data_IF_041723214479
#
_entry.id   IF_041723214479
#
_cell.length_a   1.000
_cell.length_b   1.000
_cell.length_c   1.000
_cell.angle_alpha   90.00
_cell.angle_beta   90.00
_cell.angle_gamma   90.00
#
_symmetry.space_group_name_H-M   'P 1'
#
loop_
_entity.id
_entity.type
_entity.pdbx_description
1 polymer ?
#
# COMPACT_ATOMS: atom_id res chain seq x y z
N UNK A 1 -15.70 -3.34 14.74
CA UNK A 1 -16.53 -4.32 14.35
C UNK A 1 -15.95 -5.43 13.00
N UNK A 2 -16.11 -6.62 13.08
CA UNK A 2 -15.41 -7.39 11.91
C UNK A 2 -16.79 -7.99 10.98
N UNK A 3 -16.99 -7.28 9.58
CA UNK A 3 -17.76 -7.35 8.68
C UNK A 3 -17.53 -9.24 8.28
N UNK A 4 -16.63 -9.34 7.87
CA UNK A 4 -16.08 -10.77 7.12
C UNK A 4 -14.97 -11.41 8.03
N UNK A 5 -15.28 -12.22 8.27
CA UNK A 5 -13.56 -13.04 8.54
C UNK A 5 -12.93 -14.37 7.83
N UNK A 6 -12.22 -14.69 7.49
CA UNK A 6 -11.71 -15.70 6.57
C UNK A 6 -11.22 -15.36 5.12
N UNK A 7 -12.08 -14.39 4.72
CA UNK A 7 -12.21 -14.40 3.75
C UNK A 7 -11.78 -12.96 2.74
N UNK A 8 -10.94 -12.38 3.09
CA UNK A 8 -10.35 -10.87 2.99
C UNK A 8 -10.31 -10.72 1.60
N UNK A 9 -9.40 -11.93 0.77
CA UNK A 9 -8.83 -11.97 -0.32
C UNK A 9 -10.35 -11.41 -1.24
N UNK A 10 -11.18 -12.62 -0.97
CA UNK A 10 -12.34 -12.17 -2.00
C UNK A 10 -13.12 -10.98 -1.76
N UNK A 11 -13.62 -10.75 -1.01
CA UNK A 11 -13.78 -9.20 -0.27
C UNK A 11 -12.97 -8.09 -1.16
N UNK A 12 -11.77 -8.30 -1.23
CA UNK A 12 -10.58 -7.14 -1.96
C UNK A 12 -10.80 -7.05 -3.51
N UNK A 13 -10.36 -8.07 -3.83
CA UNK A 13 -11.02 -8.79 -4.98
C UNK A 13 -11.97 -8.00 -5.92
N UNK A 14 -13.20 -8.08 -5.06
CA UNK A 14 -14.76 -7.97 -5.52
C UNK A 14 -14.72 -6.31 -5.30
N UNK A 15 -13.99 -5.48 -4.58
CA UNK A 15 -14.31 -4.18 -4.14
C UNK A 15 -13.97 -2.90 -5.54
N UNK A 16 -14.32 -1.86 -5.97
CA UNK A 16 -14.30 -1.24 -7.10
C UNK A 16 -13.31 -0.42 -6.41
N UNK A 17 -13.13 0.33 -5.40
CA UNK A 17 -11.92 0.41 -4.78
C UNK A 17 -11.71 0.57 -3.40
N UNK A 18 -10.54 0.29 -2.54
CA UNK A 18 -9.97 0.17 -1.44
C UNK A 18 -9.94 1.29 -0.79
N UNK A 19 -10.41 1.42 0.69
CA UNK A 19 -9.62 2.62 1.40
C UNK A 19 -9.14 1.68 2.82
N UNK A 20 -7.47 2.01 3.07
CA UNK A 20 -6.56 1.23 3.11
C UNK A 20 -5.68 1.94 4.09
N UNK A 21 -5.61 1.37 5.69
CA UNK A 21 -4.51 1.94 6.15
C UNK A 21 -3.23 1.64 5.35
N UNK A 22 -2.03 2.35 5.73
CA UNK A 22 -0.82 1.57 5.97
C UNK A 22 -0.10 0.07 5.93
N UNK A 23 0.36 -0.85 5.28
CA UNK A 23 0.21 -2.12 5.63
C UNK A 23 0.50 -2.71 4.10
N UNK A 24 1.06 -3.90 4.47
CA UNK A 24 0.70 -5.34 3.75
C UNK A 24 -0.43 -5.44 2.29
N UNK A 25 -1.43 -5.24 3.23
CA UNK A 25 -2.75 -4.90 2.41
C UNK A 25 -2.56 -4.03 1.13
N UNK A 26 -2.09 -3.30 1.32
CA UNK A 26 -1.47 -2.50 0.11
C UNK A 26 -0.98 -3.17 -1.24
N UNK A 27 -0.10 -3.93 -0.63
CA UNK A 27 0.47 -4.95 -2.08
C UNK A 27 -0.80 -5.74 -2.53
N UNK A 28 -0.76 -6.43 -1.56
CA UNK A 28 -2.30 -7.52 -1.77
C UNK A 28 -3.50 -6.57 -2.59
N UNK A 29 -4.02 -5.79 -2.96
CA UNK A 29 -4.98 -4.69 -3.29
C UNK A 29 -4.69 -4.47 -4.64
N UNK A 30 -2.98 -4.54 -4.96
CA UNK A 30 -2.49 -3.47 -5.91
C UNK A 30 -1.82 -4.90 -6.68
N UNK A 31 -2.13 -6.07 -6.33
CA UNK A 31 -1.56 -7.31 -6.89
C UNK A 31 -3.08 -8.00 -7.34
N UNK A 32 -4.07 -7.70 -6.85
CA UNK A 32 -5.54 -7.79 -7.21
C UNK A 32 -5.76 -7.23 -8.16
N UNK A 33 -4.90 -5.87 -8.51
CA UNK A 33 -5.55 -4.88 -9.85
C UNK A 33 -6.69 -4.04 -9.21
N UNK A 34 -6.90 -3.82 -7.40
CA UNK A 34 -8.20 -3.31 -7.20
C UNK A 34 -7.16 -1.82 -6.92
N UNK A 35 -8.18 -1.00 -6.69
CA UNK A 35 -7.58 1.02 -6.72
C UNK A 35 -7.97 0.96 -5.42
N UNK A 36 -7.13 1.79 -4.50
CA UNK A 36 -6.95 2.31 -3.25
C UNK A 36 -6.43 3.73 -2.73
N UNK A 37 -7.12 3.67 -1.89
CA UNK A 37 -6.84 5.11 -1.18
C UNK A 37 -6.04 4.47 0.06
N UNK A 38 -4.33 5.13 0.27
CA UNK A 38 -3.76 4.81 1.60
C UNK A 38 -3.76 5.98 2.31
N UNK A 39 -3.85 5.48 4.00
CA UNK A 39 -3.58 6.34 4.62
C UNK A 39 -3.49 6.05 6.23
N UNK A 40 -2.19 7.01 6.89
CA UNK A 40 -1.78 6.49 8.25
C UNK A 40 -1.77 7.46 9.06
N UNK A 41 -2.43 7.08 10.16
CA UNK A 41 -2.72 8.02 11.22
C UNK A 41 -2.52 7.48 12.40
N UNK A 42 -1.17 7.45 13.34
CA UNK A 42 -0.94 7.33 14.57
C UNK A 42 -1.56 8.34 15.44
N UNK A 43 -1.49 7.91 16.62
CA UNK A 43 -1.61 9.07 17.87
C UNK A 43 -1.00 9.80 17.83
N UNK A 44 -0.75 11.43 18.29
CA UNK A 44 -0.14 12.31 18.13
C UNK A 44 0.92 12.00 19.18
N UNK A 45 1.00 11.03 20.02
CA UNK A 45 2.12 10.49 20.78
C UNK A 45 2.90 9.88 20.27
N UNK A 46 2.11 8.75 19.81
CA UNK A 46 3.12 7.67 18.91
C UNK A 46 3.83 8.12 17.94
N UNK A 47 3.06 9.15 17.31
CA UNK A 47 3.95 10.14 16.05
C UNK A 47 5.14 11.42 16.10
N UNK A 48 4.81 11.48 17.91
CA UNK A 48 5.82 11.98 18.03
C UNK A 48 7.08 11.45 18.55
N UNK A 49 6.69 10.64 18.93
CA UNK A 49 8.27 9.49 19.36
C UNK A 49 8.58 9.28 18.05
N UNK A 50 7.64 8.85 16.79
CA UNK A 50 7.96 8.28 16.00
C UNK A 50 9.18 9.75 15.01
N UNK A 51 8.99 10.57 14.91
CA UNK A 51 9.51 11.86 14.33
C UNK A 51 10.27 11.98 14.92
N UNK A 52 10.96 11.85 16.33
CA UNK A 52 11.92 11.99 17.05
C UNK A 52 13.13 10.95 16.98
N UNK A 53 12.34 9.45 17.02
CA UNK A 53 13.50 8.79 17.04
C UNK A 53 13.64 8.36 14.98
N UNK A 54 12.82 8.22 14.49
CA UNK A 54 13.08 7.99 12.77
C UNK A 54 13.61 9.07 11.91
N UNK A 55 13.86 10.34 12.26
CA UNK A 55 14.79 11.23 11.66
C UNK A 55 13.94 11.28 10.43
N UNK A 56 12.35 11.67 9.88
CA UNK A 56 11.89 11.92 8.48
C UNK A 56 12.68 11.20 7.49
N UNK A 57 13.21 10.29 7.34
CA UNK A 57 13.96 9.75 6.51
C UNK A 57 12.81 8.77 4.97
N UNK A 58 11.45 8.96 5.23
CA UNK A 58 10.37 7.95 5.02
C UNK A 58 9.76 8.78 4.28
N UNK A 59 10.29 8.51 2.73
CA UNK A 59 9.91 9.55 1.63
C UNK A 59 8.41 8.87 1.55
N UNK A 60 7.93 7.70 1.38
CA UNK A 60 6.27 7.43 1.80
C UNK A 60 6.39 6.04 2.59
N UNK A 61 5.09 5.91 3.11
CA UNK A 61 4.54 5.27 4.15
C UNK A 61 3.99 3.76 3.75
N UNK A 62 3.48 3.80 2.61
CA UNK A 62 2.68 2.73 1.70
C UNK A 62 3.46 1.66 0.98
N UNK A 63 3.99 0.81 0.98
CA UNK A 63 4.63 -0.23 0.48
C UNK A 63 4.77 -0.14 -1.26
N UNK A 64 3.50 -0.02 -1.27
CA UNK A 64 3.51 -0.06 -2.94
C UNK A 64 3.72 1.22 -3.55
N UNK A 65 4.06 2.54 -2.57
CA UNK A 65 4.77 3.54 -3.38
C UNK A 65 6.43 3.16 -3.19
N UNK A 66 6.82 2.62 -1.51
CA UNK A 66 7.97 2.77 -1.81
C UNK A 66 8.78 1.85 -2.82
N UNK A 67 8.19 0.85 -3.27
CA UNK A 67 8.53 0.01 -4.36
C UNK A 67 9.32 0.56 -5.41
N UNK A 68 8.36 1.56 -6.20
CA UNK A 68 8.81 2.61 -7.05
C UNK A 68 8.77 3.54 -6.85
N UNK A 69 9.55 4.04 -5.61
CA UNK A 69 9.94 5.40 -5.24
C UNK A 69 9.11 6.46 -5.73
N UNK A 70 7.59 6.44 -6.22
CA UNK A 70 6.58 7.27 -6.63
C UNK A 70 5.38 7.31 -6.14
N UNK A 71 4.82 8.03 -5.93
CA UNK A 71 3.15 8.26 -5.17
C UNK A 71 2.58 7.74 -6.53
N UNK A 72 2.01 5.99 -6.37
CA UNK A 72 1.08 5.54 -7.49
C UNK A 72 -0.31 5.57 -7.16
N UNK A 73 -0.54 5.63 -5.73
CA UNK A 73 -1.43 5.28 -4.82
C UNK A 73 -1.59 6.86 -4.08
N UNK A 74 -2.84 7.68 -3.82
CA UNK A 74 -3.24 8.60 -3.05
C UNK A 74 -2.76 8.24 -1.89
N UNK A 75 -1.71 8.49 -1.31
CA UNK A 75 -1.62 8.29 0.48
C UNK A 75 -1.72 9.86 1.36
N UNK A 76 -2.13 9.32 2.61
CA UNK A 76 -2.56 10.70 3.20
C UNK A 76 -1.78 10.55 4.55
N UNK A 77 -0.73 11.44 4.77
CA UNK A 77 -0.05 10.89 6.45
C UNK A 77 -0.81 11.71 7.51
N UNK A 78 -0.96 11.31 8.60
CA UNK A 78 -1.36 12.30 9.55
C UNK A 78 -2.63 13.24 9.64
N UNK A 79 -1.61 14.69 9.17
CA UNK A 79 -2.77 15.74 9.33
C UNK A 79 -3.60 15.81 7.75
N UNK A 80 -2.62 15.41 7.00
CA UNK A 80 -3.43 15.11 5.47
C UNK A 80 -4.46 13.93 5.66
N UNK A 81 -4.25 12.78 6.45
CA UNK A 81 -5.93 12.22 6.53
C UNK A 81 -6.57 12.66 6.99
N UNK A 82 -7.79 13.26 6.12
CA UNK A 82 -9.01 13.88 6.61
C UNK A 82 -9.66 13.10 6.09
N UNK A 83 -10.69 13.07 6.14
CA UNK A 83 -12.04 13.06 5.32
C UNK A 83 -11.96 13.66 4.23
N UNK A 84 -11.91 14.83 3.61
CA UNK A 84 -12.16 15.51 2.42
C UNK A 84 -10.87 14.95 1.68
N UNK A 85 -9.83 14.82 1.89
CA UNK A 85 -8.70 14.54 1.06
C UNK A 85 -8.59 13.37 0.83
N UNK A 86 -9.54 12.31 1.59
CA UNK A 86 -9.69 11.14 1.35
C UNK A 86 -10.89 10.68 0.30
N UNK A 87 -11.99 11.45 0.51
CA UNK A 87 -12.97 11.58 -0.48
C UNK A 87 -12.73 11.98 -1.66
N UNK A 88 -12.11 13.42 -1.57
CA UNK A 88 -11.22 13.75 -3.03
C UNK A 88 -10.99 12.79 -3.78
N UNK A 89 -10.04 12.01 -3.42
CA UNK A 89 -9.32 11.14 -3.88
C UNK A 89 -10.04 9.45 -4.06
N UNK A 90 -10.93 9.44 -3.62
CA UNK A 90 -11.88 8.00 -3.09
C UNK A 90 -12.93 8.58 -4.53
N UNK A 91 -13.01 9.78 -5.36
CA UNK A 91 -14.26 9.96 -5.88
C UNK A 91 -13.34 10.09 -7.13
N UNK A 92 -12.40 10.75 -7.52
CA UNK A 92 -11.44 10.71 -8.35
C UNK A 92 -11.28 9.49 -8.95
N UNK A 93 -10.54 8.39 -8.31
CA UNK A 93 -10.35 6.93 -8.95
C UNK A 93 -11.87 5.71 -8.89
N UNK A 94 -12.80 6.60 -8.84
CA UNK A 94 -14.41 5.87 -8.65
C UNK A 94 -15.09 6.57 -10.32
N UNK A 95 -14.65 7.81 -10.22
CA UNK A 95 -15.61 8.58 -11.31
C UNK A 95 -14.86 8.81 -12.55
N UNK A 96 -13.14 9.10 -12.75
CA UNK A 96 -12.60 9.04 -13.47
C UNK A 96 -11.72 7.97 -14.14
N UNK A 97 -12.22 7.55 -15.60
CA UNK A 97 -11.75 6.43 -16.03
C UNK A 97 -10.28 6.65 -16.20
N UNK A 98 -9.31 7.50 -16.46
CA UNK A 98 -8.40 7.84 -17.01
C UNK A 98 -7.38 7.93 -15.46
N UNK A 99 -7.89 8.21 -14.32
CA UNK A 99 -7.00 8.16 -13.21
C UNK A 99 -7.12 6.32 -12.72
N UNK A 100 -7.79 6.85 -12.75
CA UNK A 100 -8.04 4.30 -12.49
C UNK A 100 -7.08 3.41 -13.28
N UNK A 101 -7.44 3.73 -14.84
CA UNK A 101 -6.71 3.40 -15.81
C UNK A 101 -4.87 3.43 -15.24
N UNK A 102 -4.56 4.76 -15.25
CA UNK A 102 -2.98 5.34 -14.84
C UNK A 102 -2.93 4.26 -13.90
N UNK A 103 -3.62 4.43 -12.69
CA UNK A 103 -3.22 3.70 -11.21
C UNK A 103 -2.97 1.91 -11.58
N UNK A 104 -4.16 1.20 -12.43
CA UNK A 104 -3.81 0.36 -13.32
C UNK A 104 -2.73 -0.11 -13.95
N UNK A 105 -2.14 0.81 -14.67
CA UNK A 105 -0.89 0.80 -15.28
C UNK A 105 0.45 0.90 -14.59
N UNK A 106 0.46 1.64 -13.68
CA UNK A 106 1.44 1.85 -12.05
C UNK A 106 1.87 0.26 -11.90
N UNK A 107 0.54 0.08 -11.26
CA UNK A 107 0.86 -1.33 -10.89
C UNK A 107 1.32 -2.77 -11.51
N UNK A 108 1.16 -2.63 -12.94
CA UNK A 108 1.83 -2.84 -13.61
C UNK A 108 3.50 -3.02 -13.78
N UNK A 109 3.60 -1.97 -13.79
CA UNK A 109 5.49 -1.62 -13.31
C UNK A 109 5.78 -1.92 -12.23
N UNK A 110 5.15 -1.77 -11.34
CA UNK A 110 5.12 -2.10 -9.76
C UNK A 110 5.49 -3.13 -9.26
N UNK A 111 4.20 -4.32 -10.14
CA UNK A 111 4.46 -5.89 -10.22
C UNK A 111 6.31 -6.45 -10.91
N UNK A 112 6.59 -5.45 -11.96
CA UNK A 112 7.55 -5.66 -12.61
C UNK A 112 8.97 -5.42 -11.83
N UNK A 113 8.55 -4.67 -10.75
CA UNK A 113 10.06 -4.38 -10.00
C UNK A 113 10.01 -5.43 -8.88
N UNK A 114 9.00 -6.36 -8.62
CA UNK A 114 9.09 -7.03 -7.50
C UNK A 114 9.58 -8.18 -8.35
N UNK A 115 10.26 -9.21 -7.55
CA UNK A 115 10.85 -10.17 -7.57
C UNK A 115 10.49 -11.37 -7.92
N UNK A 116 10.55 -12.42 -8.68
CA UNK A 116 10.32 -13.77 -8.96
C UNK A 116 9.58 -14.49 -8.14
N UNK A 117 8.66 -15.67 -8.16
CA UNK A 117 8.00 -16.37 -7.15
C UNK A 117 8.94 -17.55 -6.53
N UNK A 118 9.55 -18.11 -5.97
CA UNK A 118 10.46 -18.87 -5.13
C UNK A 118 11.50 -18.06 -4.46
N UNK A 119 11.17 -16.82 -3.67
CA UNK A 119 11.97 -15.81 -2.57
C UNK A 119 12.29 -16.85 -1.64
N UNK A 120 11.22 -17.70 -0.94
CA UNK A 120 11.75 -18.32 -0.02
C UNK A 120 12.74 -19.64 0.20
N UNK A 121 12.65 -20.13 -0.71
CA UNK A 121 13.72 -21.22 -1.71
C UNK A 121 14.86 -20.39 -1.73
N UNK A 122 15.22 -19.40 -2.33
CA UNK A 122 16.05 -18.50 -3.27
C UNK A 122 16.86 -18.20 -1.42
N UNK A 123 15.90 -17.35 -0.38
CA UNK A 123 16.71 -16.85 1.18
C UNK A 123 17.03 -18.38 1.97
N UNK A 124 16.54 -19.28 1.89
CA UNK A 124 16.49 -20.65 2.60
C UNK A 124 18.12 -21.01 2.47
N UNK A 125 18.43 -21.11 0.66
CA UNK A 125 19.23 -21.55 -0.41
C UNK A 125 20.66 -21.18 0.14
N UNK A 126 20.43 -19.24 0.41
CA UNK A 126 21.40 -18.90 0.47
C UNK A 126 21.74 -18.71 2.52
N UNK A 127 20.87 -18.78 3.14
CA UNK A 127 20.98 -18.90 4.46
C UNK A 127 22.11 -20.07 4.65
N UNK A 128 22.09 -21.47 4.30
CA UNK A 128 22.62 -22.49 4.25
C UNK A 128 23.64 -22.21 4.17
N UNK A 129 24.19 -21.65 2.52
CA UNK A 129 25.26 -21.44 2.06
C UNK A 129 26.36 -20.41 3.20
N UNK A 130 25.58 -19.50 3.99
CA UNK A 130 26.18 -18.07 4.57
C UNK A 130 26.77 -19.32 5.88
N UNK A 131 26.17 -20.65 6.49
CA UNK A 131 26.47 -21.40 7.64
C UNK A 131 27.88 -22.48 7.42
N UNK A 132 27.90 -22.87 5.78
CA UNK A 132 29.23 -23.20 5.54
C UNK A 132 30.71 -22.36 5.58
#
# INVERSE_FOLDING_TARGET
ATLVSGQQAVVMAAADLAIAKSGTVNLELALLNVPQVVLYKLSPFTAWIGQTLLKSTIAFASPVNLVVMREIVPEFIQALATPENITVAALDILLNDSTKAQMLTDYEEMRSSLGEVGVCDRAAASIFRALE
#
